data_IF_032579481641
#
_entry.id   IF_032579481641
#
_cell.length_a   1.000
_cell.length_b   1.000
_cell.length_c   1.000
_cell.angle_alpha   90.00
_cell.angle_beta   90.00
_cell.angle_gamma   90.00
#
_symmetry.space_group_name_H-M   'P 1'
#
loop_
_entity.id
_entity.type
_entity.pdbx_description
1 polymer ?
#
# COMPACT_ATOMS: atom_id res chain seq x y z
N UNK A 1 25.46 4.48 1.26
CA UNK A 1 25.99 5.40 1.81
C UNK A 1 26.88 6.47 1.23
N UNK A 2 26.82 6.96 0.41
CA UNK A 2 27.67 7.75 -0.59
C UNK A 2 27.97 9.14 -0.21
N UNK A 3 26.93 9.65 1.02
CA UNK A 3 27.36 11.22 1.41
C UNK A 3 26.79 11.44 3.12
N UNK A 4 27.61 10.92 3.19
CA UNK A 4 27.98 11.67 4.99
C UNK A 4 28.15 12.65 5.14
N UNK A 5 27.89 14.03 5.02
CA UNK A 5 27.83 15.16 5.68
C UNK A 5 27.54 15.18 7.01
N UNK A 6 28.46 15.84 7.70
CA UNK A 6 27.91 16.22 9.17
C UNK A 6 26.71 16.60 10.08
N UNK A 7 25.89 16.53 8.83
CA UNK A 7 24.20 16.89 9.24
C UNK A 7 23.43 15.76 9.22
N UNK A 8 24.05 14.76 8.89
CA UNK A 8 23.38 13.27 8.59
C UNK A 8 23.45 12.50 9.94
N UNK A 9 24.54 12.32 10.80
CA UNK A 9 25.39 11.83 11.84
C UNK A 9 23.87 11.05 12.94
N UNK A 10 23.21 11.60 13.24
CA UNK A 10 21.89 10.80 13.87
C UNK A 10 21.33 10.64 13.39
N UNK A 11 21.24 10.65 11.71
CA UNK A 11 20.22 9.46 11.25
C UNK A 11 21.45 7.79 11.15
N UNK A 12 22.53 7.87 10.88
CA UNK A 12 23.49 6.97 10.22
C UNK A 12 23.37 6.18 11.68
N UNK A 13 23.69 7.01 12.86
CA UNK A 13 23.29 6.02 14.08
C UNK A 13 22.26 5.23 14.53
N UNK A 14 21.07 6.17 14.06
CA UNK A 14 19.77 5.42 14.19
C UNK A 14 19.36 4.02 13.13
N UNK A 15 20.12 4.39 11.95
CA UNK A 15 20.35 3.12 10.73
C UNK A 15 21.20 2.21 11.52
N UNK A 16 22.35 2.12 11.98
CA UNK A 16 23.15 1.53 12.46
C UNK A 16 22.43 0.30 13.60
N UNK A 17 21.93 1.28 14.61
CA UNK A 17 20.74 0.88 15.39
C UNK A 17 19.71 -0.29 15.05
N UNK A 18 19.41 0.10 14.38
CA UNK A 18 18.21 -0.25 13.38
C UNK A 18 18.57 -1.70 12.90
N UNK A 19 19.91 -1.84 12.32
CA UNK A 19 20.37 -2.97 11.76
C UNK A 19 20.61 -3.82 12.56
N UNK A 20 21.40 -3.47 13.94
CA UNK A 20 21.58 -4.52 15.09
C UNK A 20 20.53 -4.82 15.12
N UNK A 21 18.81 -4.42 15.34
CA UNK A 21 17.98 -4.88 15.54
C UNK A 21 17.54 -5.82 14.93
N UNK A 22 17.62 -6.04 13.65
CA UNK A 22 17.39 -7.26 12.35
C UNK A 22 18.37 -8.16 12.74
N UNK A 23 19.83 -7.79 13.02
CA UNK A 23 20.60 -9.00 13.30
C UNK A 23 20.16 -9.71 15.06
N UNK A 24 19.89 -8.97 15.74
CA UNK A 24 19.30 -9.29 17.00
C UNK A 24 17.88 -10.24 17.37
N UNK A 25 17.15 -10.08 16.10
CA UNK A 25 15.85 -10.88 15.84
C UNK A 25 16.24 -11.92 15.14
N UNK A 26 17.23 -12.32 14.41
CA UNK A 26 17.56 -13.13 13.20
C UNK A 26 16.44 -13.39 12.53
N UNK A 27 16.31 -14.54 12.12
CA UNK A 27 15.34 -14.94 10.85
C UNK A 27 13.97 -15.87 11.25
N UNK A 28 13.44 -15.83 12.83
CA UNK A 28 12.54 -15.97 13.12
C UNK A 28 11.71 -15.11 14.03
N UNK A 29 12.64 -13.55 13.92
CA UNK A 29 11.65 -12.67 14.60
C UNK A 29 11.58 -11.81 13.52
N UNK A 30 9.92 -11.60 13.51
CA UNK A 30 10.03 -9.87 12.72
C UNK A 30 9.34 -8.64 13.54
N UNK A 31 10.48 -7.91 12.82
CA UNK A 31 10.98 -7.46 11.78
C UNK A 31 12.57 -7.99 12.25
N UNK A 32 13.15 -8.93 10.99
CA UNK A 32 14.92 -9.44 11.55
C UNK A 32 15.12 -9.35 10.35
N UNK A 33 16.28 -10.28 10.32
CA UNK A 33 17.16 -10.48 9.06
C UNK A 33 17.14 -11.87 8.83
N UNK A 34 17.70 -12.29 7.61
CA UNK A 34 18.38 -13.98 7.31
C UNK A 34 20.02 -14.04 6.89
N UNK A 35 20.30 -12.95 6.39
CA UNK A 35 21.44 -13.29 5.71
C UNK A 35 22.37 -11.40 5.73
N UNK A 36 23.85 -11.70 5.87
CA UNK A 36 24.85 -10.63 6.20
C UNK A 36 25.67 -11.00 5.14
N UNK A 37 25.81 -9.81 4.54
CA UNK A 37 27.39 -9.59 3.52
C UNK A 37 27.96 -8.95 3.80
N UNK A 38 29.54 -9.47 4.05
CA UNK A 38 30.41 -9.00 4.11
C UNK A 38 30.95 -8.03 3.12
N UNK A 39 31.77 -7.13 3.66
CA UNK A 39 32.91 -6.62 2.27
C UNK A 39 33.56 -7.24 1.36
N UNK A 40 34.08 -8.50 1.88
CA UNK A 40 34.33 -9.31 1.06
C UNK A 40 33.24 -10.31 -0.11
N UNK A 41 32.21 -9.80 0.06
CA UNK A 41 31.52 -10.54 -0.84
C UNK A 41 31.15 -11.83 0.16
N UNK A 42 31.33 -12.40 1.21
CA UNK A 42 30.72 -13.64 1.17
C UNK A 42 29.44 -13.36 2.40
N UNK A 43 28.79 -14.32 2.07
CA UNK A 43 27.42 -14.15 2.44
C UNK A 43 27.16 -14.90 3.55
N UNK A 44 26.54 -14.64 4.66
CA UNK A 44 26.78 -15.28 5.92
C UNK A 44 25.05 -15.90 6.28
N UNK A 45 24.43 -16.31 6.38
CA UNK A 45 23.24 -16.83 7.41
C UNK A 45 23.15 -16.44 8.73
N UNK A 46 22.22 -15.73 8.83
CA UNK A 46 22.14 -15.59 10.70
C UNK A 46 20.91 -16.83 11.15
N UNK A 47 21.80 -17.27 12.06
CA UNK A 47 21.04 -18.27 13.18
C UNK A 47 21.55 -17.64 14.81
N UNK A 48 20.63 -18.08 15.57
CA UNK A 48 20.21 -17.70 16.90
C UNK A 48 21.89 -17.84 17.32
N UNK A 49 22.78 -19.42 17.17
CA UNK A 49 24.03 -19.46 18.08
C UNK A 49 24.92 -18.24 17.20
N UNK A 50 25.15 -17.54 15.70
CA UNK A 50 25.83 -16.90 15.43
C UNK A 50 25.89 -15.41 15.14
N UNK A 51 24.12 -14.58 15.66
CA UNK A 51 23.95 -13.56 15.78
C UNK A 51 25.43 -12.87 16.67
N UNK A 52 25.19 -13.25 17.47
CA UNK A 52 26.51 -12.19 18.88
C UNK A 52 27.62 -12.62 17.64
N UNK A 53 28.38 -13.29 17.36
CA UNK A 53 29.64 -13.13 16.98
C UNK A 53 29.33 -12.54 15.39
N UNK A 54 28.05 -12.35 14.53
CA UNK A 54 28.29 -11.01 13.48
C UNK A 54 28.01 -9.50 14.39
N UNK A 55 27.11 -9.53 14.94
CA UNK A 55 27.10 -8.14 16.15
C UNK A 55 28.54 -8.19 16.42
N UNK A 56 29.50 -8.66 17.25
CA UNK A 56 30.96 -7.93 17.30
C UNK A 56 31.73 -7.81 16.46
N UNK A 57 31.77 -8.26 15.27
CA UNK A 57 32.39 -8.41 13.98
C UNK A 57 31.39 -7.27 12.78
N UNK A 58 30.91 -6.68 13.43
CA UNK A 58 29.69 -5.58 12.38
C UNK A 58 30.48 -4.15 12.32
N UNK A 59 30.83 -4.29 10.39
CA UNK A 59 31.74 -3.16 10.45
C UNK A 59 30.98 -2.52 8.84
N UNK A 60 31.22 -1.10 8.97
CA UNK A 60 30.83 -0.35 8.04
C UNK A 60 30.79 -0.55 6.81
N UNK A 61 30.34 -1.08 5.64
CA UNK A 61 30.01 -1.32 4.11
C UNK A 61 29.14 -3.09 4.02
N UNK A 62 28.90 -3.56 5.17
CA UNK A 62 28.61 -4.24 5.22
C UNK A 62 26.47 -4.41 4.65
N UNK A 63 26.39 -5.83 4.48
CA UNK A 63 25.14 -5.58 3.63
C UNK A 63 24.09 -6.31 4.41
N UNK A 64 23.23 -5.84 5.31
CA UNK A 64 22.19 -6.82 5.39
C UNK A 64 20.71 -7.06 4.88
N UNK A 65 20.34 -8.40 4.46
CA UNK A 65 19.26 -9.19 4.12
C UNK A 65 18.20 -9.15 4.83
N UNK A 66 17.51 -8.17 4.84
CA UNK A 66 16.63 -8.20 5.97
C UNK A 66 15.25 -8.72 5.54
N UNK A 67 14.06 -8.91 6.53
CA UNK A 67 12.24 -9.31 6.10
C UNK A 67 12.15 -7.94 5.50
N UNK A 68 11.12 -8.24 5.00
CA UNK A 68 9.89 -6.96 4.01
C UNK A 68 9.82 -6.71 5.30
N UNK A 69 9.58 -5.02 5.88
CA UNK A 69 8.38 -4.49 6.55
C UNK A 69 7.19 -3.31 5.60
N UNK A 70 6.48 -2.81 6.81
CA UNK A 70 5.46 -2.55 6.42
C UNK A 70 6.31 -0.69 5.66
N UNK A 71 5.63 -0.86 4.39
CA UNK A 71 5.89 0.29 3.36
C UNK A 71 7.07 0.62 2.05
N UNK A 72 7.24 -0.93 2.20
CA UNK A 72 8.64 -1.49 1.22
C UNK A 72 7.69 -1.53 0.03
N UNK A 73 8.36 -1.31 -1.23
CA UNK A 73 7.83 -1.15 -2.32
C UNK A 73 8.23 -2.65 -3.31
N UNK A 74 7.41 -3.03 -3.68
CA UNK A 74 7.54 -4.74 -4.45
C UNK A 74 6.80 -4.73 -5.52
N UNK A 75 7.27 -4.98 -6.51
CA UNK A 75 6.65 -5.74 -8.33
C UNK A 75 6.08 -6.67 -7.40
N UNK A 76 4.63 -6.39 -8.70
CA UNK A 76 3.71 -7.50 -8.17
C UNK A 76 3.22 -8.17 -9.37
N UNK A 77 2.74 -9.37 -9.51
CA UNK A 77 2.83 -9.69 -11.08
C UNK A 77 1.75 -10.73 -11.40
N UNK A 78 0.77 -11.04 -12.00
CA UNK A 78 -0.16 -12.21 -12.34
C UNK A 78 0.70 -12.49 -14.00
N UNK A 79 0.56 -13.80 -14.29
CA UNK A 79 0.56 -14.02 -15.62
C UNK A 79 -0.64 -14.73 -15.98
N UNK A 80 -0.99 -14.83 -17.48
CA UNK A 80 -0.26 -14.00 -18.36
C UNK A 80 -0.17 -12.28 -18.84
N UNK A 81 0.95 -11.71 -18.73
CA UNK A 81 1.23 -10.45 -18.73
C UNK A 81 0.89 -9.76 -19.95
N UNK A 82 -0.68 -9.50 -19.89
CA UNK A 82 -0.58 -9.43 -21.62
C UNK A 82 -0.80 -7.31 -21.32
N UNK A 83 -0.44 -6.67 -20.36
CA UNK A 83 -0.50 -4.57 -20.30
C UNK A 83 0.64 -4.50 -19.29
N UNK A 84 0.72 -3.33 -19.26
CA UNK A 84 1.62 -2.97 -18.36
C UNK A 84 1.24 -3.27 -17.08
N UNK A 85 -0.13 -3.15 -16.46
CA UNK A 85 -1.01 -3.15 -15.81
C UNK A 85 -0.83 -4.83 -15.18
N UNK A 86 -0.73 -5.16 -15.62
CA UNK A 86 -0.58 -6.48 -15.09
C UNK A 86 0.55 -6.88 -14.60
N UNK A 87 1.81 -6.06 -14.44
CA UNK A 87 2.73 -5.65 -13.27
C UNK A 87 2.43 -4.29 -12.70
N UNK A 88 2.26 -3.94 -11.38
CA UNK A 88 2.19 -2.88 -10.88
C UNK A 88 3.13 -3.12 -9.22
N UNK A 89 3.29 -1.83 -9.49
CA UNK A 89 4.29 -1.40 -7.60
C UNK A 89 3.16 -1.38 -6.86
N UNK A 90 3.20 -2.22 -5.41
CA UNK A 90 2.56 -2.22 -4.30
C UNK A 90 3.08 -1.87 -3.20
N UNK A 91 2.45 -1.33 -2.11
CA UNK A 91 3.39 -0.99 -0.56
C UNK A 91 2.84 -2.18 0.28
N UNK A 92 4.14 -3.16 0.66
CA UNK A 92 3.99 -4.12 1.39
C UNK A 92 3.44 -3.80 2.76
N UNK A 93 2.59 -4.06 3.20
CA UNK A 93 1.84 -4.69 5.32
C UNK A 93 1.77 -5.82 5.13
N UNK A 94 3.21 -6.64 6.23
CA UNK A 94 3.26 -7.81 6.49
C UNK A 94 2.53 -8.07 7.29
N UNK A 95 1.61 -9.30 6.90
CA UNK A 95 0.98 -10.07 8.23
C UNK A 95 0.99 -11.32 8.40
N UNK A 96 1.03 -12.22 9.36
CA UNK A 96 0.70 -13.58 9.37
C UNK A 96 0.43 -14.85 8.95
N UNK A 97 0.36 -14.07 7.45
CA UNK A 97 -0.32 -15.11 6.58
C UNK A 97 0.67 -15.86 5.41
N UNK A 98 0.13 -17.01 5.10
CA UNK A 98 0.43 -17.71 3.89
C UNK A 98 0.17 -17.37 2.48
N UNK A 99 -0.82 -16.27 2.39
CA UNK A 99 -1.25 -16.06 1.13
C UNK A 99 -1.24 -14.28 1.11
N UNK A 100 -1.15 -14.53 -0.37
CA UNK A 100 -1.38 -12.54 -0.44
C UNK A 100 -2.67 -11.77 -0.22
N UNK A 101 -3.46 -10.95 -0.03
CA UNK A 101 -3.91 -10.20 0.19
C UNK A 101 -4.17 -8.74 -0.70
N UNK A 102 -4.94 -8.33 -1.38
CA UNK A 102 -5.05 -7.34 -2.39
C UNK A 102 -6.79 -6.54 -2.28
N UNK A 103 -6.82 -5.58 -2.30
CA UNK A 103 -7.77 -4.86 -2.51
C UNK A 103 -8.60 -5.36 -4.65
N UNK A 104 -9.81 -5.96 -3.98
CA UNK A 104 -10.46 -5.63 -5.36
C UNK A 104 -10.67 -5.09 -6.30
N UNK A 105 -10.47 -3.85 -6.09
CA UNK A 105 -10.40 -2.97 -7.41
C UNK A 105 -9.35 -3.20 -8.13
N UNK A 106 -7.99 -3.81 -7.61
CA UNK A 106 -7.01 -4.04 -8.66
C UNK A 106 -6.71 -5.41 -9.10
N UNK A 107 -8.33 -6.21 -8.95
CA UNK A 107 -8.15 -7.46 -9.79
C UNK A 107 -9.15 -7.37 -11.14
N UNK A 108 -9.21 -6.74 -11.40
CA UNK A 108 -9.50 -6.14 -13.00
C UNK A 108 -8.10 -6.04 -13.87
N UNK A 109 -7.27 -5.34 -13.36
CA UNK A 109 -6.11 -4.96 -14.31
C UNK A 109 -5.01 -6.44 -14.32
N UNK A 110 -5.29 -7.29 -13.38
CA UNK A 110 -4.36 -8.35 -13.02
C UNK A 110 -5.70 -9.92 -13.85
N UNK A 111 -6.71 -9.34 -14.12
CA UNK A 111 -7.57 -10.64 -14.05
C UNK A 111 -7.86 -11.89 -12.89
N UNK A 112 -7.66 -11.32 -11.93
CA UNK A 112 -7.34 -12.24 -10.79
C UNK A 112 -8.49 -12.44 -10.21
N UNK A 113 -8.99 -13.51 -9.94
CA UNK A 113 -9.87 -14.10 -8.78
C UNK A 113 -9.55 -14.63 -8.12
N UNK A 114 -10.31 -14.73 -6.81
CA UNK A 114 -9.75 -15.93 -5.47
C UNK A 114 -9.93 -17.28 -5.43
N UNK A 115 -10.15 -17.76 -6.66
CA UNK A 115 -10.51 -19.09 -6.53
C UNK A 115 -9.20 -20.43 -6.64
N UNK A 116 -8.20 -20.02 -6.16
CA UNK A 116 -6.82 -20.45 -6.66
C UNK A 116 -5.69 -19.89 -7.32
N UNK A 117 -5.89 -18.51 -7.53
CA UNK A 117 -4.92 -17.96 -8.57
C UNK A 117 -3.38 -17.63 -7.67
N UNK A 118 -2.32 -18.00 -8.32
CA UNK A 118 -0.85 -17.74 -8.04
C UNK A 118 -0.51 -16.76 -8.59
N UNK A 119 0.08 -15.64 -7.60
CA UNK A 119 1.29 -14.40 -8.56
C UNK A 119 2.36 -14.34 -7.33
N UNK A 120 3.18 -13.39 -8.52
CA UNK A 120 4.28 -13.36 -8.08
C UNK A 120 4.49 -12.05 -7.35
N UNK A 121 5.39 -11.79 -6.44
CA UNK A 121 5.97 -10.60 -6.04
C UNK A 121 7.49 -10.68 -5.91
N UNK A 122 8.22 -9.59 -6.54
CA UNK A 122 9.54 -9.34 -6.69
C UNK A 122 9.76 -8.34 -5.70
N UNK A 123 11.21 -8.21 -5.10
CA UNK A 123 11.21 -7.01 -4.13
C UNK A 123 12.70 -6.38 -4.90
N UNK A 124 12.78 -5.49 -4.70
CA UNK A 124 13.68 -4.46 -5.87
C UNK A 124 15.06 -4.16 -4.50
N UNK A 125 16.18 -4.80 -5.20
CA UNK A 125 17.30 -4.67 -5.22
C UNK A 125 18.22 -3.60 -4.92
N UNK A 126 18.04 -2.18 -6.07
CA UNK A 126 18.65 -1.17 -6.36
C UNK A 126 17.28 0.01 -5.92
N UNK A 127 18.38 1.04 -5.83
CA UNK A 127 17.36 2.27 -5.53
C UNK A 127 16.95 2.99 -6.44
N UNK A 128 17.82 2.82 -7.45
CA UNK A 128 16.80 3.23 -9.04
C UNK A 128 15.37 2.07 -9.33
N UNK A 129 15.68 1.32 -9.39
CA UNK A 129 14.65 0.60 -9.50
C UNK A 129 13.48 0.82 -8.71
N UNK A 130 13.84 0.69 -7.24
CA UNK A 130 12.80 1.10 -6.22
C UNK A 130 12.41 2.34 -6.86
N UNK A 131 13.00 3.79 -6.97
CA UNK A 131 12.60 4.63 -7.59
C UNK A 131 11.47 4.76 -8.77
N UNK A 132 11.97 4.16 -9.92
CA UNK A 132 11.08 3.78 -10.69
C UNK A 132 9.61 3.38 -10.71
N UNK A 133 10.11 2.16 -10.17
CA UNK A 133 8.66 1.43 -9.42
C UNK A 133 7.75 2.67 -8.60
N UNK A 134 8.29 3.44 -7.73
CA UNK A 134 7.36 4.32 -6.92
C UNK A 134 7.31 5.56 -7.83
N UNK A 135 7.68 6.01 -9.08
CA UNK A 135 7.42 7.04 -9.46
C UNK A 135 6.37 6.55 -11.17
N UNK A 136 6.91 5.45 -11.59
CA UNK A 136 5.89 5.31 -13.37
C UNK A 136 5.28 3.71 -12.58
N UNK A 137 5.29 2.60 -11.86
CA UNK A 137 4.52 2.08 -11.53
C UNK A 137 3.41 1.60 -10.73
N UNK A 138 3.38 2.23 -9.98
CA UNK A 138 2.33 2.60 -8.76
C UNK A 138 0.72 2.33 -9.01
N UNK A 139 0.10 1.74 -8.54
CA UNK A 139 -1.07 1.44 -8.92
C UNK A 139 -1.79 2.72 -8.83
N UNK A 140 -1.81 3.83 -7.98
CA UNK A 140 -2.26 4.96 -8.55
C UNK A 140 -1.99 5.75 -10.24
N UNK A 141 -0.87 5.44 -10.75
CA UNK A 141 -0.57 5.52 -12.10
C UNK A 141 -1.16 5.19 -13.07
N UNK A 142 -2.06 3.45 -12.57
CA UNK A 142 -2.59 2.83 -13.70
C UNK A 142 -4.46 2.70 -13.66
N UNK A 143 -4.96 4.19 -12.93
CA UNK A 143 -6.45 3.99 -12.89
C UNK A 143 -6.68 4.29 -14.14
N UNK A 144 -6.46 4.53 -14.86
CA UNK A 144 -6.81 4.93 -16.57
C UNK A 144 -5.79 4.45 -17.52
N UNK A 145 -7.10 3.93 -18.21
CA UNK A 145 -6.19 2.78 -19.60
C UNK A 145 -5.82 3.61 -20.70
N UNK A 146 -4.38 3.24 -20.82
CA UNK A 146 -3.89 4.13 -22.08
C UNK A 146 -3.98 3.51 -23.19
N UNK A 147 -5.16 2.91 -23.25
CA UNK A 147 -5.95 2.15 -24.72
C UNK A 147 -7.24 3.37 -24.68
N UNK A 148 -8.02 3.72 -23.57
CA UNK A 148 -8.92 4.18 -24.09
C UNK A 148 -9.25 5.54 -23.05
N UNK A 149 -8.88 5.88 -22.32
CA UNK A 149 -8.96 6.84 -21.45
C UNK A 149 -9.39 6.85 -20.10
N UNK A 150 -10.66 5.53 -20.30
CA UNK A 150 -11.66 5.36 -19.25
C UNK A 150 -10.85 4.36 -18.03
N UNK A 151 -11.89 4.17 -16.48
CA UNK A 151 -10.86 3.36 -15.36
C UNK A 151 -11.19 1.99 -15.98
N UNK A 152 -9.70 1.37 -15.21
CA UNK A 152 -9.39 0.19 -15.23
C UNK A 152 -9.15 -0.56 -13.70
N UNK A 153 -8.80 0.34 -12.96
CA UNK A 153 -8.98 0.66 -11.52
C UNK A 153 -9.87 1.21 -11.24
N UNK A 154 -10.96 0.55 -10.43
CA UNK A 154 -12.65 0.97 -9.61
C UNK A 154 -12.84 0.24 -8.76
N UNK A 155 -14.03 0.64 -8.21
CA UNK A 155 -15.30 0.22 -7.51
C UNK A 155 -15.87 -1.45 -8.26
N UNK A 156 -16.01 -2.41 -7.85
CA UNK A 156 -16.60 -3.25 -8.51
C UNK A 156 -17.52 -3.82 -7.64
N UNK A 157 -18.62 -4.94 -8.03
CA UNK A 157 -19.17 -5.94 -7.56
C UNK A 157 -20.15 -5.51 -6.14
N UNK A 158 -19.98 -5.50 -5.05
CA UNK A 158 -20.10 -5.18 -3.70
C UNK A 158 -19.89 -3.40 -3.52
N UNK A 159 -19.12 -3.06 -4.33
CA UNK A 159 -18.99 -1.51 -3.82
C UNK A 159 -19.98 -0.79 -4.70
N UNK A 160 -20.49 -1.49 -5.87
CA UNK A 160 -21.43 -0.49 -6.97
C UNK A 160 -22.38 -0.79 -6.70
N UNK A 161 -23.13 -1.78 -5.44
CA UNK A 161 -24.15 -2.86 -5.13
C UNK A 161 -24.08 -1.33 -4.04
N UNK A 162 -23.37 -1.52 -3.12
CA UNK A 162 -23.61 -0.85 -1.87
C UNK A 162 -23.61 0.73 -2.30
N UNK A 163 -23.14 1.32 -3.05
CA UNK A 163 -23.07 2.70 -3.59
C UNK A 163 -24.47 2.86 -4.51
N UNK A 164 -25.17 1.59 -4.56
CA UNK A 164 -26.45 1.96 -5.17
C UNK A 164 -27.38 2.15 -4.38
N UNK A 165 -27.55 1.46 -3.00
CA UNK A 165 -28.09 1.23 -2.07
C UNK A 165 -28.19 2.37 -1.29
N UNK A 166 -27.14 2.61 -1.48
CA UNK A 166 -27.03 4.39 -0.10
C UNK A 166 -27.66 4.77 -1.04
N UNK A 167 -27.68 5.68 -2.52
CA UNK A 167 -27.67 6.49 -3.13
C UNK A 167 -29.35 6.28 -4.05
N UNK A 168 -29.85 5.20 -3.31
CA UNK A 168 -31.16 5.04 -3.99
C UNK A 168 -32.13 6.10 -3.47
N UNK A 169 -33.11 6.89 -4.16
CA UNK A 169 -34.19 7.19 -3.73
C UNK A 169 -35.05 6.83 -2.67
N UNK A 170 -35.18 7.39 -2.19
CA UNK A 170 -36.15 7.14 -0.46
C UNK A 170 -34.88 6.74 0.47
N UNK A 171 -33.79 6.39 0.16
CA UNK A 171 -32.48 6.37 1.65
C UNK A 171 -32.32 7.41 2.60
N UNK A 172 -33.21 7.33 3.39
CA UNK A 172 -32.92 8.13 4.47
C UNK A 172 -32.28 7.27 6.01
N UNK A 173 -31.50 8.30 6.66
CA UNK A 173 -30.71 8.27 7.44
C UNK A 173 -30.81 9.08 9.21
N UNK A 174 -30.95 8.56 9.84
CA UNK A 174 -30.62 9.66 10.87
C UNK A 174 -29.72 10.04 11.54
N UNK A 175 -29.49 11.45 12.10
CA UNK A 175 -27.96 11.58 12.19
C UNK A 175 -26.93 10.94 12.81
N UNK A 176 -27.62 10.25 13.58
CA UNK A 176 -26.84 8.96 14.63
C UNK A 176 -26.18 7.78 13.41
N UNK A 177 -26.89 7.42 12.25
CA UNK A 177 -26.52 6.49 11.42
C UNK A 177 -25.64 7.63 10.09
N UNK A 178 -26.00 8.54 10.42
CA UNK A 178 -24.86 9.32 8.92
C UNK A 178 -23.44 9.68 9.61
N UNK A 179 -23.41 9.88 11.17
CA UNK A 179 -22.31 9.95 11.62
C UNK A 179 -21.39 8.64 11.68
N UNK A 180 -22.26 7.52 12.02
CA UNK A 180 -21.67 6.30 12.11
C UNK A 180 -20.98 5.80 10.92
N UNK A 181 -21.65 5.57 9.79
CA UNK A 181 -21.37 5.93 8.23
C UNK A 181 -19.53 6.74 7.92
N UNK A 182 -19.75 7.90 8.28
CA UNK A 182 -19.06 9.28 7.68
C UNK A 182 -17.57 8.07 8.92
N UNK A 183 -17.94 8.16 10.06
CA UNK A 183 -17.10 7.43 10.83
C UNK A 183 -16.41 6.36 10.25
N UNK A 184 -17.08 5.08 9.93
CA UNK A 184 -16.71 4.28 9.59
C UNK A 184 -16.10 4.26 8.31
N UNK A 185 -16.32 5.21 7.35
CA UNK A 185 -15.93 5.80 6.10
C UNK A 185 -14.06 6.21 5.92
N UNK A 186 -13.60 6.70 7.24
CA UNK A 186 -12.35 7.43 7.37
C UNK A 186 -12.24 8.57 7.09
N UNK A 187 -13.24 9.36 6.46
CA UNK A 187 -13.57 10.54 5.77
C UNK A 187 -12.88 11.48 6.43
N UNK A 188 -13.32 11.37 8.16
CA UNK A 188 -12.44 12.53 8.90
C UNK A 188 -11.05 12.39 8.89
N UNK A 189 -10.26 11.38 8.64
CA UNK A 189 -8.93 11.20 8.32
C UNK A 189 -8.30 11.85 7.22
N UNK A 190 -9.41 12.79 5.75
CA UNK A 190 -9.11 13.37 5.08
C UNK A 190 -8.93 14.87 5.45
N UNK A 191 -7.97 15.21 5.32
CA UNK A 191 -7.83 16.33 5.76
C UNK A 191 -9.01 17.73 4.62
N UNK A 192 -9.35 17.46 3.79
CA UNK A 192 -10.41 17.54 2.36
C UNK A 192 -12.21 17.50 3.02
N UNK A 193 -12.55 16.95 4.20
CA UNK A 193 -13.65 17.32 4.80
C UNK A 193 -14.09 18.52 5.57
N UNK A 194 -14.17 19.44 4.72
CA UNK A 194 -14.49 20.78 5.80
C UNK A 194 -16.00 20.68 6.31
N UNK A 195 -15.83 21.13 7.91
CA UNK A 195 -16.96 20.96 8.94
C UNK A 195 -17.92 21.49 8.33
N UNK A 196 -17.81 22.37 7.32
CA UNK A 196 -19.13 23.84 6.88
C UNK A 196 -19.86 22.75 6.15
N UNK A 197 -19.66 21.59 5.41
CA UNK A 197 -20.02 20.51 4.40
C UNK A 197 -21.17 19.59 5.43
N UNK A 198 -21.00 19.56 6.58
CA UNK A 198 -21.53 18.85 7.52
C UNK A 198 -22.87 19.62 8.39
N UNK A 199 -22.90 21.17 7.61
CA UNK A 199 -24.01 22.18 7.98
C UNK A 199 -25.65 21.48 7.33
N UNK A 200 -26.70 21.39 8.25
CA UNK A 200 -27.55 20.69 7.14
C UNK A 200 -28.53 21.70 6.74
N UNK A 201 -29.31 21.34 5.97
CA UNK A 201 -30.97 22.25 6.11
C UNK A 201 -32.19 21.33 6.18
N UNK A 202 -32.51 20.15 6.44
CA UNK A 202 -33.00 19.04 6.91
C UNK A 202 -32.79 18.22 8.17
N UNK A 203 -33.65 17.71 9.17
CA UNK A 203 -33.82 16.67 10.35
C UNK A 203 -32.63 15.42 9.66
N UNK A 204 -32.82 14.85 8.73
CA UNK A 204 -32.45 13.93 8.39
C UNK A 204 -31.51 13.40 7.11
N UNK A 205 -30.58 12.59 6.75
CA UNK A 205 -29.21 12.48 5.63
C UNK A 205 -29.97 12.01 4.55
N UNK A 206 -29.44 12.05 3.61
CA UNK A 206 -30.44 11.25 2.00
C UNK A 206 -28.95 10.56 2.08
N UNK A 207 -29.02 9.38 1.34
CA UNK A 207 -27.77 8.57 0.95
C UNK A 207 -27.28 9.50 -0.35
N UNK A 208 -27.33 10.29 -0.69
CA UNK A 208 -26.72 11.03 -1.61
C UNK A 208 -26.25 12.07 -1.26
N UNK A 209 -26.16 12.64 -0.11
CA UNK A 209 -25.58 13.78 0.68
C UNK A 209 -24.55 13.43 1.03
N UNK A 210 -24.82 11.98 1.96
CA UNK A 210 -23.68 11.03 2.45
C UNK A 210 -22.81 11.13 1.28
N UNK A 211 -23.25 10.31 0.52
CA UNK A 211 -21.87 10.09 -0.92
C UNK A 211 -21.56 11.73 -1.38
N UNK A 212 -21.82 12.03 -1.30
CA UNK A 212 -21.44 13.60 -2.23
C UNK A 212 -20.41 14.07 -0.95
N UNK A 213 -20.20 13.45 0.24
CA UNK A 213 -18.83 14.10 0.95
C UNK A 213 -17.88 13.09 0.46
N UNK A 214 -17.34 12.25 -0.36
CA UNK A 214 -16.46 11.45 -0.93
C UNK A 214 -16.02 12.53 -1.98
N UNK A 215 -17.00 13.26 -2.35
CA UNK A 215 -16.58 14.09 -4.19
C UNK A 215 -16.00 15.22 -3.52
N UNK A 216 -14.85 15.27 -4.61
CA UNK A 216 -14.60 16.92 -4.64
C UNK A 216 -15.80 18.16 -5.16
N UNK A 217 -15.49 19.31 -4.10
CA UNK A 217 -16.43 20.12 -4.45
C UNK A 217 -16.25 21.24 -6.02
N UNK A 218 -15.37 20.68 -6.75
CA UNK A 218 -15.82 21.00 -8.37
C UNK A 218 -16.15 20.29 -9.17
N UNK A 219 -16.40 19.17 -8.84
CA UNK A 219 -16.84 17.82 -9.52
C UNK A 219 -18.55 18.53 -9.79
N UNK A 220 -18.37 18.84 -11.34
CA UNK A 220 -19.89 18.65 -12.27
C UNK A 220 -19.87 18.20 -13.30
N UNK A 221 -20.55 17.21 -13.15
CA UNK A 221 -20.56 15.88 -14.54
C UNK A 221 -22.24 15.55 -14.28
N UNK A 222 -22.74 15.11 -15.40
CA UNK A 222 -23.98 15.10 -15.63
C UNK A 222 -23.80 13.70 -16.89
N UNK A 223 -24.16 12.47 -16.20
CA UNK A 223 -23.95 11.24 -17.06
C UNK A 223 -25.16 10.84 -17.04
N UNK A 224 -25.65 10.71 -18.34
CA UNK A 224 -27.37 9.79 -18.49
C UNK A 224 -26.88 8.36 -18.46
N UNK A 225 -27.03 7.15 -17.79
CA UNK A 225 -27.11 5.61 -18.02
C UNK A 225 -27.56 5.96 -19.25
N UNK A 226 -26.76 4.85 -20.46
CA UNK A 226 -27.62 4.27 -21.73
C UNK A 226 -28.51 2.94 -21.30
#
# INVERSE_FOLDING_TARGET
IRDCTEKNYGSLIALADEMRTYIENGPNVHPGANYVIRTDGRKIRVYDETKDMILEKLEPGYIIERHLKDGDMVLFNRQPSLHRMSMMAHEVRVLPYKTFRLNLCVCPPYNADFDGDEMNMHVFQTDESRAEAKSLMRVQEHILSPRFGGPIIGAIHDHISGAYLLTKPGSEFSEEQALQIIRKSHLFNNENVDPKHLKRKHENWTGKELFSLLLPDDLNLVYKAE
#
